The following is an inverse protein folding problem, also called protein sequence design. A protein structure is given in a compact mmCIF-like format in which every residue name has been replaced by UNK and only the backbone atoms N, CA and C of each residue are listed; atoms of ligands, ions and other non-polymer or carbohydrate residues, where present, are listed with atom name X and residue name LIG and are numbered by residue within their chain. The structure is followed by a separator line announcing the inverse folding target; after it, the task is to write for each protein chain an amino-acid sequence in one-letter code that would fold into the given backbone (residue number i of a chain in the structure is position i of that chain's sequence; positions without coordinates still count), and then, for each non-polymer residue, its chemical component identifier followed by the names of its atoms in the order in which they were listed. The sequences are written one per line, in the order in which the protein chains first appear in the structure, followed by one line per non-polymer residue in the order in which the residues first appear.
data_IF_232915430986
#
_entry.id   IF_232915430986
#
_cell.length_a   1.000
_cell.length_b   1.000
_cell.length_c   1.000
_cell.angle_alpha   90.00
_cell.angle_beta   90.00
_cell.angle_gamma   90.00
#
_symmetry.space_group_name_H-M   'P 1'
#
loop_
_entity.id
_entity.type
_entity.pdbx_description
1 polymer ?
#
# COMPACT_ATOMS: atom_id res chain seq x y z
N UNK A 1 25.28 7.35 6.70
CA UNK A 1 24.07 6.88 6.75
C UNK A 1 23.65 6.96 8.01
N UNK A 2 24.58 6.39 8.63
CA UNK A 2 24.21 5.82 10.33
C UNK A 2 24.20 7.13 10.99
N UNK A 3 25.13 8.43 10.81
CA UNK A 3 24.73 10.01 11.46
C UNK A 3 23.17 10.10 10.68
N UNK A 4 23.13 10.43 9.29
CA UNK A 4 21.95 10.70 8.76
C UNK A 4 20.42 10.45 9.46
N UNK A 5 20.43 9.17 9.33
CA UNK A 5 19.48 8.22 10.19
C UNK A 5 19.11 8.68 11.48
N UNK A 6 20.70 8.99 12.42
CA UNK A 6 19.97 9.41 13.95
C UNK A 6 19.80 11.27 13.60
N UNK A 7 19.84 11.84 12.59
CA UNK A 7 19.92 13.00 12.93
C UNK A 7 18.28 13.16 12.32
N UNK A 8 18.29 12.18 11.49
CA UNK A 8 17.02 12.65 10.42
C UNK A 8 16.02 12.39 11.63
N UNK A 9 16.70 10.84 12.83
CA UNK A 9 15.29 10.12 13.65
C UNK A 9 14.93 11.38 14.58
N UNK A 10 16.42 12.11 15.24
CA UNK A 10 16.23 13.25 16.62
C UNK A 10 15.38 14.42 15.98
N UNK A 11 15.47 14.91 14.81
CA UNK A 11 14.84 15.92 14.90
C UNK A 11 13.29 16.18 14.51
N UNK A 12 12.84 14.92 13.87
CA UNK A 12 11.90 14.42 13.53
C UNK A 12 11.30 13.81 14.85
N UNK A 13 11.60 13.64 15.91
CA UNK A 13 10.94 13.53 17.65
C UNK A 13 10.93 14.57 17.92
N UNK A 14 11.60 15.61 18.05
CA UNK A 14 11.73 16.97 18.27
C UNK A 14 10.76 17.94 17.96
N UNK A 15 10.63 17.51 16.79
CA UNK A 15 9.36 18.34 15.80
C UNK A 15 7.74 18.02 16.00
N UNK A 16 7.03 18.96 16.60
CA UNK A 16 5.76 18.34 16.61
C UNK A 16 5.55 18.29 14.70
N UNK A 17 5.33 18.94 13.84
CA UNK A 17 4.89 19.10 12.62
C UNK A 17 6.34 17.99 11.53
N UNK A 18 5.32 17.83 11.03
CA UNK A 18 6.44 16.70 9.94
C UNK A 18 7.75 17.49 8.68
N UNK A 19 8.63 16.70 9.11
CA UNK A 19 9.82 17.65 8.46
C UNK A 19 10.09 16.83 6.93
N UNK A 20 10.94 17.90 6.15
CA UNK A 20 11.56 17.36 4.82
C UNK A 20 12.31 16.81 5.22
N UNK A 21 12.04 15.48 4.38
CA UNK A 21 13.21 14.75 4.18
C UNK A 21 13.94 14.32 2.96
N UNK A 22 15.10 13.96 2.83
CA UNK A 22 15.98 13.85 1.03
C UNK A 22 15.05 12.91 0.58
N UNK A 23 14.42 12.99 -0.82
CA UNK A 23 14.12 11.91 -1.75
C UNK A 23 15.10 10.45 -1.90
N UNK A 24 14.69 9.83 -2.06
CA UNK A 24 15.26 7.72 -1.87
C UNK A 24 16.06 7.95 0.16
N UNK A 25 15.69 8.89 0.83
CA UNK A 25 16.09 8.29 2.12
C UNK A 25 15.87 6.95 2.69
N UNK A 26 14.37 6.54 1.99
CA UNK A 26 14.21 5.54 2.52
C UNK A 26 14.73 4.15 1.72
N UNK A 27 15.32 4.01 0.64
CA UNK A 27 16.06 4.10 -0.35
C UNK A 27 17.50 3.54 0.08
N UNK A 28 18.13 4.62 0.51
CA UNK A 28 19.05 4.69 1.13
C UNK A 28 19.34 3.99 2.52
N UNK A 29 18.18 4.26 3.29
CA UNK A 29 18.40 3.28 4.77
C UNK A 29 18.40 1.64 4.29
N UNK A 30 17.52 1.27 3.64
CA UNK A 30 16.66 -0.05 3.16
C UNK A 30 18.63 -0.70 2.57
N UNK A 31 19.07 0.14 1.62
CA UNK A 31 20.62 -0.56 1.23
C UNK A 31 21.61 0.04 2.31
N UNK A 32 21.61 0.58 3.51
CA UNK A 32 22.28 0.47 4.50
C UNK A 32 22.31 -0.57 5.63
N UNK A 33 20.91 -0.94 5.96
CA UNK A 33 20.47 -2.02 6.69
C UNK A 33 20.75 -3.61 5.67
N UNK A 34 20.59 -3.39 4.52
CA UNK A 34 21.26 -4.51 3.20
C UNK A 34 22.61 -4.82 3.42
N UNK A 35 23.90 -3.52 3.67
CA UNK A 35 25.11 -3.74 4.00
C UNK A 35 25.66 -4.61 5.02
N UNK A 36 24.68 -3.78 6.12
CA UNK A 36 24.93 -3.81 7.63
C UNK A 36 24.46 -6.04 7.69
N UNK A 37 23.68 -6.36 7.42
CA UNK A 37 23.68 -8.21 7.48
C UNK A 37 23.95 -8.52 6.11
N UNK A 38 24.99 -8.15 5.22
CA UNK A 38 25.52 -8.86 4.71
C UNK A 38 27.28 -8.76 5.29
N UNK A 39 27.40 -7.62 5.67
CA UNK A 39 29.20 -7.87 5.88
C UNK A 39 29.00 -9.15 7.57
N UNK A 40 27.44 -8.63 8.54
CA UNK A 40 27.76 -9.37 9.54
C UNK A 40 27.74 -11.36 9.60
N UNK A 41 27.18 -11.28 8.36
CA UNK A 41 27.75 -12.96 7.96
C UNK A 41 28.80 -13.23 7.59
N UNK A 42 29.75 -12.49 7.24
CA UNK A 42 31.10 -12.90 6.95
C UNK A 42 31.85 -12.60 8.17
N UNK A 43 31.28 -12.01 9.39
CA UNK A 43 32.45 -12.11 10.29
C UNK A 43 32.63 -13.19 11.48
N UNK A 44 33.42 -13.27 11.75
CA UNK A 44 33.90 -14.26 13.13
C UNK A 44 32.98 -13.43 14.37
N UNK A 45 31.72 -14.58 14.60
CA UNK A 45 30.88 -13.96 15.80
C UNK A 45 31.37 -13.27 17.37
N UNK A 46 32.41 -13.97 17.53
CA UNK A 46 33.32 -14.27 18.48
C UNK A 46 34.22 -12.29 18.63
N UNK A 47 34.38 -11.94 17.68
CA UNK A 47 35.21 -10.69 17.30
C UNK A 47 34.34 -9.22 17.60
N UNK A 48 35.14 -8.51 18.52
CA UNK A 48 34.78 -6.99 18.27
C UNK A 48 34.29 -6.40 17.75
N UNK A 49 34.23 -6.72 16.19
CA UNK A 49 33.86 -5.95 15.22
C UNK A 49 32.37 -6.94 14.81
N UNK A 50 32.29 -7.44 14.89
CA UNK A 50 30.85 -8.47 14.94
C UNK A 50 30.26 -7.99 16.17
N UNK A 51 30.74 -7.55 17.31
CA UNK A 51 29.26 -7.19 17.96
C UNK A 51 29.34 -5.84 18.03
N UNK A 52 30.17 -5.08 17.17
CA UNK A 52 29.83 -3.30 17.25
C UNK A 52 28.80 -3.51 16.01
N UNK A 53 28.85 -4.09 14.95
CA UNK A 53 27.79 -4.11 13.91
C UNK A 53 26.77 -4.73 14.15
N UNK A 54 26.47 -5.31 15.05
CA UNK A 54 25.17 -6.36 15.89
C UNK A 54 24.55 -4.75 16.64
N UNK A 55 25.20 -4.10 17.03
CA UNK A 55 24.84 -3.01 18.14
C UNK A 55 24.32 -2.14 17.07
N UNK A 56 24.79 -1.77 15.54
CA UNK A 56 24.73 -0.57 14.82
C UNK A 56 23.52 -1.30 14.22
N UNK A 57 23.10 -2.38 13.54
CA UNK A 57 22.46 -3.07 12.98
C UNK A 57 21.13 -2.90 13.84
N UNK A 58 21.02 -3.12 15.25
CA UNK A 58 20.05 -2.98 16.38
C UNK A 58 19.43 -1.37 16.17
N UNK A 59 20.34 -0.61 16.54
CA UNK A 59 20.08 0.99 16.56
C UNK A 59 19.14 1.42 15.57
N UNK A 60 20.03 0.71 14.09
CA UNK A 60 19.33 1.19 13.04
C UNK A 60 18.26 0.95 12.93
N UNK A 61 17.76 -0.39 12.54
CA UNK A 61 16.60 -0.73 12.81
C UNK A 61 15.43 -0.15 13.77
N UNK A 62 16.10 0.21 15.22
CA UNK A 62 15.25 1.01 15.85
C UNK A 62 14.31 2.44 15.47
N UNK A 63 15.66 2.88 14.66
CA UNK A 63 15.84 4.23 14.72
C UNK A 63 14.80 4.59 13.34
N UNK A 64 14.67 3.54 12.43
CA UNK A 64 14.12 3.57 11.09
C UNK A 64 12.65 3.31 11.78
N UNK A 65 12.30 2.51 12.40
CA UNK A 65 11.00 1.98 12.92
C UNK A 65 10.28 3.12 13.78
N UNK A 66 11.13 3.67 14.73
CA UNK A 66 10.96 5.29 15.26
C UNK A 66 10.43 5.98 14.44
N UNK A 67 11.18 6.30 13.33
CA UNK A 67 11.46 7.43 12.36
C UNK A 67 9.51 6.82 11.52
N UNK A 68 9.93 5.97 10.82
CA UNK A 68 8.13 5.48 10.03
C UNK A 68 6.59 5.76 11.24
N UNK A 69 7.00 5.37 12.87
CA UNK A 69 5.91 5.31 14.02
C UNK A 69 6.01 7.08 13.35
N UNK A 70 6.69 7.52 14.12
CA UNK A 70 6.46 9.23 14.21
C UNK A 70 5.83 9.90 13.13
N UNK A 71 6.36 9.47 11.79
CA UNK A 71 6.11 10.19 10.84
C UNK A 71 4.58 9.59 10.39
N UNK A 72 4.12 8.86 10.46
CA UNK A 72 3.12 7.91 10.32
C UNK A 72 2.29 8.26 10.95
N UNK A 73 2.39 8.64 12.47
CA UNK A 73 1.25 9.36 13.15
C UNK A 73 1.10 10.99 13.46
N UNK A 74 2.08 11.67 12.69
CA UNK A 74 1.69 12.91 12.21
C UNK A 74 0.90 13.07 10.68
N UNK A 75 0.95 12.61 9.87
CA UNK A 75 0.54 12.33 8.51
C UNK A 75 -1.03 12.07 8.79
N UNK A 76 -1.24 10.85 9.47
CA UNK A 76 -2.54 10.58 10.13
C UNK A 76 -3.38 11.62 10.89
N UNK A 77 -2.59 12.33 11.21
CA UNK A 77 -3.56 13.56 12.62
C UNK A 77 -3.32 14.98 11.61
N UNK A 78 -2.33 14.59 10.32
CA UNK A 78 -3.33 16.27 9.57
C UNK A 78 -4.26 15.36 8.69
N UNK A 79 -4.36 13.74 8.12
CA UNK A 79 -5.21 14.02 7.42
C UNK A 79 -7.09 13.81 8.52
N UNK A 80 -6.59 13.78 9.75
CA UNK A 80 -7.70 13.96 11.16
C UNK A 80 -8.34 15.20 10.73
N UNK A 81 -7.40 16.04 10.36
CA UNK A 81 -7.71 17.35 10.10
C UNK A 81 -8.40 18.05 9.14
N UNK A 82 -8.78 16.79 8.07
CA UNK A 82 -8.18 17.14 6.51
C UNK A 82 -7.68 18.30 6.04
N UNK A 83 -6.32 18.60 6.82
CA UNK A 83 -5.16 19.45 6.24
C UNK A 83 -4.25 18.67 4.99
N UNK A 84 -4.61 19.48 4.01
CA UNK A 84 -3.49 19.21 2.99
C UNK A 84 -1.86 19.15 3.37
N UNK A 85 -1.41 17.97 3.02
CA UNK A 85 0.04 17.81 3.53
C UNK A 85 0.68 18.21 1.84
N UNK A 86 1.47 18.88 1.99
CA UNK A 86 2.19 19.54 0.96
C UNK A 86 3.30 18.19 0.73
N UNK A 87 3.25 17.90 -0.77
CA UNK A 87 3.91 17.18 -1.71
C UNK A 87 5.57 16.59 -1.00
N UNK A 88 6.12 17.87 -0.83
CA UNK A 88 7.41 18.57 -0.67
C UNK A 88 7.83 18.10 0.35
N UNK A 89 6.73 17.42 1.33
CA UNK A 89 7.23 16.98 3.14
C UNK A 89 6.89 15.67 3.16
N UNK A 90 7.01 14.88 1.82
CA UNK A 90 6.37 13.61 1.88
C UNK A 90 7.67 13.02 0.86
N UNK A 91 7.67 11.58 1.40
CA UNK A 91 9.02 10.81 0.53
C UNK A 91 7.79 10.07 -0.97
N UNK A 92 7.98 9.44 -1.67
CA UNK A 92 7.51 9.11 -2.72
C UNK A 92 6.51 7.46 -2.39
N UNK A 93 7.17 6.83 -1.37
CA UNK A 93 6.55 5.99 -0.60
C UNK A 93 5.37 6.62 0.41
N UNK A 94 5.84 7.77 0.99
CA UNK A 94 4.49 8.16 1.94
C UNK A 94 3.85 8.45 1.34
N UNK A 95 3.71 9.76 0.08
CA UNK A 95 2.45 9.86 -0.98
C UNK A 95 1.00 8.74 -0.65
N UNK A 96 1.84 7.85 -1.35
CA UNK A 96 1.21 6.53 -1.60
C UNK A 96 0.30 6.52 -0.55
N UNK A 97 0.93 6.35 0.61
CA UNK A 97 0.19 6.14 2.22
C UNK A 97 -0.81 7.53 2.51
N UNK A 98 -0.07 8.57 2.47
CA UNK A 98 -0.95 9.56 2.71
C UNK A 98 -2.40 10.09 1.69
N UNK A 99 -2.31 9.27 0.45
CA UNK A 99 -3.50 9.56 0.11
C UNK A 99 -4.39 8.57 0.51
N UNK A 100 -3.97 6.68 0.70
CA UNK A 100 -4.65 5.97 1.19
C UNK A 100 -5.76 6.44 2.44
N UNK A 101 -4.68 7.05 3.22
CA UNK A 101 -5.19 7.96 4.98
C UNK A 101 -6.11 9.26 4.27
N UNK A 102 -5.80 9.60 3.45
CA UNK A 102 -6.77 10.94 3.11
C UNK A 102 -8.01 10.58 2.56
N UNK A 103 -8.31 9.59 1.50
CA UNK A 103 -8.96 8.75 1.33
C UNK A 103 -10.20 7.95 2.11
N UNK A 104 -9.62 7.28 3.12
CA UNK A 104 -10.22 6.96 4.27
C UNK A 104 -10.61 7.95 5.09
N UNK A 105 -10.19 8.98 5.71
CA UNK A 105 -10.67 9.97 6.23
C UNK A 105 -11.93 11.17 5.72
N UNK A 106 -12.07 11.16 4.30
CA UNK A 106 -13.04 11.51 3.71
C UNK A 106 -14.17 10.41 3.49
N UNK A 107 -14.09 9.40 3.31
CA UNK A 107 -15.00 8.40 3.54
C UNK A 107 -15.21 8.43 4.97
N UNK A 108 -14.60 8.57 5.81
CA UNK A 108 -15.32 8.49 7.75
C UNK A 108 -15.81 9.91 7.64
N UNK A 109 -15.75 11.02 7.07
CA UNK A 109 -16.51 12.31 7.46
C UNK A 109 -17.56 12.25 6.63
N UNK A 110 -17.59 11.50 5.17
CA UNK A 110 -18.92 11.81 4.79
C UNK A 110 -20.09 10.16 5.14
N UNK A 111 -19.14 9.41 5.81
CA UNK A 111 -20.29 8.64 6.95
C UNK A 111 -21.22 9.31 7.98
N UNK A 112 -19.62 9.68 8.82
CA UNK A 112 -20.36 11.14 10.42
C UNK A 112 -21.00 11.97 9.96
N UNK A 113 -20.90 12.46 8.97
CA UNK A 113 -21.83 13.86 8.48
C UNK A 113 -23.20 12.76 8.12
N UNK A 114 -23.68 12.14 7.13
CA UNK A 114 -24.61 11.69 6.98
C UNK A 114 -25.64 11.24 7.94
N UNK A 115 -24.92 10.66 8.80
CA UNK A 115 -25.51 10.33 10.66
C UNK A 115 -25.73 11.16 11.06
N UNK A 116 -24.91 12.52 11.16
CA UNK A 116 -25.36 13.76 11.69
C UNK A 116 -26.26 14.56 10.97
N UNK A 117 -26.91 14.06 9.73
CA UNK A 117 -27.20 14.50 9.28
C UNK A 117 -29.29 13.87 8.85
N UNK A 118 -29.43 12.82 9.83
CA UNK A 118 -30.21 12.05 10.19
C UNK A 118 -30.49 11.11 8.88
N UNK A 119 -29.20 10.95 7.37
CA UNK A 119 -29.42 10.42 6.39
C UNK A 119 -28.79 8.62 6.95
N UNK A 120 -29.59 7.70 6.54
CA UNK A 120 -29.24 5.99 6.65
C UNK A 120 -28.10 6.53 5.91
N UNK A 121 -26.85 5.79 6.48
CA UNK A 121 -25.54 5.63 5.80
C UNK A 121 -25.82 4.59 4.42
N UNK A 122 -25.11 5.45 3.54
CA UNK A 122 -25.00 4.79 2.50
C UNK A 122 -23.69 3.65 2.84
N UNK A 123 -24.01 2.39 2.83
CA UNK A 123 -23.13 1.63 2.95
C UNK A 123 -22.63 1.62 1.02
N UNK A 124 -21.91 1.84 0.94
CA UNK A 124 -20.77 1.66 -0.80
C UNK A 124 -20.22 0.61 -0.52
N UNK A 125 -20.80 -0.59 -0.52
CA UNK A 125 -19.71 -2.00 -0.03
C UNK A 125 -18.85 -1.38 -0.97
N UNK A 126 -17.50 -1.43 -1.00
CA UNK A 126 -16.48 -1.18 -1.69
C UNK A 126 -16.47 -2.42 -2.83
N UNK A 127 -16.82 -2.46 -4.33
CA UNK A 127 -16.79 -3.57 -4.98
C UNK A 127 -15.67 -4.00 -4.29
N UNK A 128 -16.43 -5.49 -3.91
CA UNK A 128 -15.69 -6.46 -3.56
C UNK A 128 -16.10 -7.17 -4.73
N UNK A 129 -14.94 -7.43 -5.63
CA UNK A 129 -14.79 -7.67 -7.31
C UNK A 129 -16.26 -8.55 -7.49
N UNK A 130 -16.93 -8.17 -7.60
CA UNK A 130 -18.48 -8.67 -7.73
C UNK A 130 -18.05 -10.13 -8.86
N UNK A 131 -17.86 -11.20 -8.98
CA UNK A 131 -17.67 -12.60 -9.99
C UNK A 131 -18.77 -12.66 -10.20
N UNK A 132 -18.98 -12.52 -11.98
CA UNK A 132 -20.22 -13.47 -12.60
C UNK A 132 -19.39 -14.66 -13.27
N UNK A 133 -20.65 -15.42 -13.04
CA UNK A 133 -19.71 -16.80 -13.68
C UNK A 133 -20.58 -16.99 -15.50
N UNK A 134 -19.81 -16.97 -16.22
CA UNK A 134 -20.17 -16.61 -17.79
C UNK A 134 -20.11 -17.83 -18.61
N UNK A 135 -21.18 -18.63 -19.34
CA UNK A 135 -20.93 -19.48 -20.21
C UNK A 135 -20.15 -19.01 -21.41
N UNK A 136 -18.84 -19.60 -21.94
CA UNK A 136 -18.29 -18.82 -23.08
C UNK A 136 -19.24 -19.94 -24.80
N UNK A 137 -19.83 -18.82 -25.31
CA UNK A 137 -20.48 -19.53 -26.66
C UNK A 137 -19.15 -19.51 -28.25
N UNK A 138 -18.23 -19.16 -27.71
CA UNK A 138 -16.97 -18.70 -28.62
C UNK A 138 -15.63 -19.22 -28.03
N UNK A 139 -15.05 -19.75 -28.61
CA UNK A 139 -13.30 -19.53 -28.27
C UNK A 139 -12.80 -18.33 -28.19
N UNK A 140 -12.05 -18.26 -26.62
CA UNK A 140 -11.56 -16.96 -26.36
C UNK A 140 -10.17 -17.53 -25.79
N UNK A 141 -9.05 -16.71 -25.98
CA UNK A 141 -7.72 -16.47 -26.00
C UNK A 141 -7.91 -16.05 -24.12
N UNK A 142 -6.43 -16.37 -23.65
CA UNK A 142 -6.31 -16.07 -22.49
C UNK A 142 -6.19 -14.51 -22.60
N UNK A 143 -7.12 -13.95 -21.58
CA UNK A 143 -7.11 -12.19 -21.41
C UNK A 143 -6.61 -12.23 -19.77
N UNK A 144 -6.57 -10.72 -19.28
CA UNK A 144 -5.74 -10.27 -18.16
C UNK A 144 -7.47 -9.50 -17.49
N UNK A 145 -7.50 -9.87 -16.44
CA UNK A 145 -8.42 -9.07 -15.41
C UNK A 145 -8.52 -8.33 -14.96
N UNK A 146 -9.33 -7.14 -14.52
CA UNK A 146 -9.01 -6.19 -13.63
C UNK A 146 -8.70 -6.54 -12.49
N UNK A 147 -8.18 -7.75 -12.32
CA UNK A 147 -8.00 -8.15 -11.22
C UNK A 147 -6.06 -8.59 -11.40
N UNK A 148 -5.88 -7.74 -12.67
CA UNK A 148 -4.12 -8.18 -13.15
C UNK A 148 -4.01 -9.75 -13.12
N UNK A 149 -4.75 -10.49 -12.84
CA UNK A 149 -4.63 -12.41 -12.97
C UNK A 149 -5.33 -12.75 -14.98
N UNK A 150 -4.50 -13.26 -15.13
CA UNK A 150 -4.86 -14.09 -16.79
C UNK A 150 -5.79 -15.19 -16.28
N UNK A 151 -7.11 -15.40 -17.23
CA UNK A 151 -7.95 -16.07 -17.50
C UNK A 151 -8.03 -16.56 -18.89
N UNK A 152 -8.55 -17.74 -18.84
CA UNK A 152 -8.61 -19.06 -19.69
C UNK A 152 -7.16 -19.20 -20.50
N UNK A 153 -7.09 -19.72 -21.99
CA UNK A 153 -8.06 -19.70 -22.93
C UNK A 153 -8.85 -20.53 -22.64
N UNK A 154 -10.38 -20.07 -23.12
CA UNK A 154 -11.70 -20.54 -22.89
C UNK A 154 -12.11 -21.34 -24.05
N UNK A 155 -12.36 -22.45 -24.35
CA UNK A 155 -13.31 -23.43 -25.41
C UNK A 155 -15.29 -22.80 -25.17
N UNK A 156 -15.43 -23.34 -26.13
CA UNK A 156 -17.23 -23.37 -26.14
C UNK A 156 -17.81 -24.01 -25.18
N UNK A 157 -18.99 -23.85 -24.63
CA UNK A 157 -19.52 -23.61 -23.18
C UNK A 157 -18.87 -24.35 -21.88
N UNK A 158 -17.47 -23.44 -21.91
CA UNK A 158 -16.86 -23.45 -20.76
C UNK A 158 -17.48 -22.51 -20.09
N UNK A 159 -17.41 -22.81 -18.90
CA UNK A 159 -17.86 -21.95 -17.04
C UNK A 159 -16.91 -21.30 -16.74
N UNK A 160 -16.67 -20.08 -16.78
CA UNK A 160 -15.72 -19.43 -15.77
C UNK A 160 -16.28 -17.96 -14.43
N UNK A 161 -15.55 -18.08 -13.63
CA UNK A 161 -15.73 -17.41 -12.79
C UNK A 161 -14.75 -15.94 -13.04
N UNK A 162 -15.29 -14.31 -13.72
CA UNK A 162 -14.64 -13.55 -13.89
C UNK A 162 -15.17 -12.19 -12.98
N UNK A 163 -14.05 -11.31 -13.44
CA UNK A 163 -14.80 -9.81 -13.08
C UNK A 163 -15.61 -8.98 -13.37
N UNK A 164 -16.52 -8.28 -13.20
CA UNK A 164 -17.57 -8.10 -13.69
C UNK A 164 -17.48 -7.20 -14.78
N UNK A 165 -16.01 -6.62 -14.90
CA UNK A 165 -15.93 -5.59 -15.59
C UNK A 165 -15.13 -6.12 -17.09
N UNK A 166 -14.72 -7.21 -17.23
CA UNK A 166 -14.44 -7.98 -17.88
C UNK A 166 -15.55 -8.89 -18.41
N UNK A 167 -16.45 -9.53 -17.49
CA UNK A 167 -17.75 -9.97 -17.58
C UNK A 167 -19.05 -9.28 -19.03
N UNK A 168 -18.85 -8.13 -17.92
CA UNK A 168 -19.80 -7.10 -19.35
C UNK A 168 -18.85 -7.27 -20.73
N UNK A 169 -17.67 -7.11 -21.02
CA UNK A 169 -17.50 -7.20 -22.11
C UNK A 169 -17.55 -8.13 -23.18
N UNK A 170 -17.26 -9.08 -22.47
CA UNK A 170 -17.06 -10.79 -23.22
C UNK A 170 -18.72 -10.65 -23.56
N UNK A 171 -19.55 -10.52 -22.96
CA UNK A 171 -21.59 -10.67 -22.89
C UNK A 171 -21.87 -9.65 -24.32
N UNK A 172 -20.98 -8.25 -24.17
CA UNK A 172 -21.60 -7.28 -25.25
C UNK A 172 -20.52 -7.61 -26.63
N UNK A 173 -19.23 -8.84 -26.17
CA UNK A 173 -18.71 -8.81 -27.49
C UNK A 173 -19.61 -9.92 -27.94
N UNK A 174 -20.78 -10.75 -27.58
CA UNK A 174 -21.47 -11.95 -28.14
C UNK A 174 -20.08 -12.95 -28.20
N UNK A 175 -19.62 -13.12 -27.48
CA UNK A 175 -18.19 -14.16 -27.05
C UNK A 175 -18.91 -15.06 -25.13
N UNK A 176 -19.83 -14.26 -24.71
CA UNK A 176 -20.45 -15.57 -23.46
C UNK A 176 -21.19 -15.24 -23.32
N UNK A 177 -22.16 -15.61 -22.34
CA UNK A 177 -23.44 -15.72 -21.51
C UNK A 177 -23.72 -15.31 -20.07
N UNK A 178 -24.30 -14.86 -19.35
CA UNK A 178 -23.99 -15.07 -17.63
C UNK A 178 -24.74 -16.32 -17.64
N UNK A 179 -24.43 -16.39 -16.44
CA UNK A 179 -25.22 -17.71 -15.79
C UNK A 179 -25.79 -17.84 -14.68
N UNK A 180 -27.17 -17.48 -14.27
CA UNK A 180 -27.37 -17.37 -13.06
C UNK A 180 -27.45 -18.32 -12.05
N UNK A 181 -26.97 -18.12 -10.75
CA UNK A 181 -27.29 -19.46 -9.91
C UNK A 181 -27.91 -19.45 -9.59
N UNK A 182 -29.33 -20.06 -9.62
CA UNK A 182 -30.47 -20.08 -8.67
C UNK A 182 -29.80 -19.94 -6.62
#
# INVERSE_FOLDING_TARGET
MYSELLQVYEQEIESDELLKIPSGFYVRAADYVRRLKEEGRMLDKHSVKANLLKKEMQNARRMIRGLLRVRGMKIVKKAERMEIVPPELLTSEEQLICTTISAFSEQFHGFADDILKGRPPKVSVVKRNKRVILRFVKEVPSVIGSDMKTYGPFQVEDLASLPVENSDIMVKQGSAEKVEVG
#
